data_IF_871736861863
#
_entry.id   IF_871736861863
#
_cell.length_a   1.000
_cell.length_b   1.000
_cell.length_c   1.000
_cell.angle_alpha   90.00
_cell.angle_beta   90.00
_cell.angle_gamma   90.00
#
_symmetry.space_group_name_H-M   'P 1'
#
loop_
_entity.id
_entity.type
_entity.pdbx_description
1 polymer ?
#
# COMPACT_ATOMS: atom_id res chain seq x y z
N UNK A 1 8.68 -12.84 -17.41
CA UNK A 1 7.42 -12.92 -16.96
C UNK A 1 6.41 -12.35 -17.25
N UNK A 2 5.37 -12.98 -17.68
CA UNK A 2 3.48 -12.01 -17.82
C UNK A 2 3.56 -12.64 -16.33
N UNK A 3 2.90 -11.38 -15.89
CA UNK A 3 2.37 -11.18 -14.39
C UNK A 3 1.14 -10.79 -14.03
N UNK A 4 0.05 -11.26 -13.51
CA UNK A 4 -1.44 -10.64 -13.59
C UNK A 4 -1.35 -10.05 -12.66
N UNK A 5 -1.76 -8.99 -12.09
CA UNK A 5 -2.32 -8.09 -11.06
C UNK A 5 -4.14 -8.25 -10.83
N UNK A 6 -4.72 -8.72 -9.75
CA UNK A 6 -5.80 -8.96 -9.79
C UNK A 6 -6.20 -7.87 -8.57
N UNK A 7 -6.48 -7.29 -9.11
CA UNK A 7 -8.09 -5.90 -8.30
C UNK A 7 -9.05 -6.24 -8.69
N UNK A 8 -9.66 -6.68 -7.43
CA UNK A 8 -10.89 -6.78 -6.98
C UNK A 8 -11.91 -6.09 -6.22
N UNK A 9 -10.88 -4.91 -5.02
CA UNK A 9 -11.64 -4.14 -4.17
C UNK A 9 -11.26 -2.51 -4.86
N UNK A 10 -12.54 -1.73 -4.87
CA UNK A 10 -12.69 -0.65 -5.43
C UNK A 10 -12.37 0.23 -3.75
N UNK A 11 -11.31 0.32 -3.21
CA UNK A 11 -11.01 1.04 -2.36
C UNK A 11 -11.13 2.80 -2.79
N UNK A 12 -11.80 3.61 -1.77
CA UNK A 12 -11.93 5.03 -2.00
C UNK A 12 -10.69 5.75 -1.22
N UNK A 13 -9.51 5.32 -0.62
CA UNK A 13 -8.36 5.77 -0.39
C UNK A 13 -7.56 5.62 -1.40
N UNK A 14 -6.39 6.76 -1.34
CA UNK A 14 -5.35 6.12 -2.09
C UNK A 14 -4.11 4.95 -2.48
N UNK A 15 -4.39 4.35 -0.93
CA UNK A 15 -3.25 3.39 -0.68
C UNK A 15 -3.07 2.17 -1.55
N UNK A 16 -4.34 1.70 -1.83
CA UNK A 16 -4.03 0.25 -2.75
C UNK A 16 -3.74 0.74 -4.12
N UNK A 17 -4.52 2.04 -4.47
CA UNK A 17 -3.95 2.53 -6.19
C UNK A 17 -2.60 2.74 -6.27
N UNK A 18 -2.13 3.49 -5.17
CA UNK A 18 -0.51 3.57 -5.11
C UNK A 18 0.11 2.26 -4.67
N UNK A 19 -0.08 1.09 -4.27
CA UNK A 19 0.36 0.11 -4.03
C UNK A 19 0.16 -1.00 -5.19
N UNK A 20 -0.70 -1.03 -6.54
CA UNK A 20 -1.08 -1.62 -7.43
C UNK A 20 -0.03 -0.78 -8.52
N UNK A 21 0.76 0.43 -8.40
CA UNK A 21 1.09 1.66 -9.01
C UNK A 21 2.66 1.02 -9.05
N UNK A 22 3.15 0.91 -7.83
CA UNK A 22 4.54 0.53 -7.12
C UNK A 22 4.42 -1.36 -7.64
N UNK A 23 3.80 -1.87 -7.28
CA UNK A 23 3.93 -3.46 -8.15
C UNK A 23 4.07 -3.34 -9.69
N UNK A 24 3.09 -2.50 -10.33
CA UNK A 24 3.43 -2.71 -11.85
C UNK A 24 5.22 -1.56 -12.22
N UNK A 25 5.37 -0.77 -11.74
CA UNK A 25 6.49 0.14 -11.72
C UNK A 25 7.33 -0.96 -11.36
N UNK A 26 7.55 -1.79 -10.31
CA UNK A 26 8.66 -2.79 -10.07
C UNK A 26 9.30 -3.95 -11.21
N UNK A 27 7.62 -4.62 -11.73
CA UNK A 27 7.42 -5.90 -12.72
C UNK A 27 8.26 -4.86 -13.70
N UNK A 28 8.07 -3.78 -14.46
CA UNK A 28 8.10 -3.21 -15.76
C UNK A 28 9.89 -2.77 -15.55
N UNK A 29 10.49 -2.43 -13.87
CA UNK A 29 11.74 -2.34 -13.92
C UNK A 29 12.51 -3.31 -13.94
N UNK A 30 11.76 -4.58 -13.74
CA UNK A 30 12.78 -5.41 -13.63
C UNK A 30 12.45 -6.36 -15.06
N UNK A 31 12.42 -5.57 -16.00
CA UNK A 31 11.81 -6.50 -17.48
C UNK A 31 10.49 -7.37 -17.43
N UNK A 32 9.73 -7.49 -16.47
CA UNK A 32 8.31 -8.24 -16.61
C UNK A 32 7.30 -7.45 -17.10
N UNK A 33 6.49 -8.55 -17.74
CA UNK A 33 5.06 -7.70 -18.61
C UNK A 33 4.01 -7.70 -17.38
N UNK A 34 3.49 -6.49 -16.98
CA UNK A 34 2.44 -6.54 -16.19
C UNK A 34 0.77 -6.47 -16.69
N UNK A 35 0.00 -7.16 -16.19
CA UNK A 35 -1.46 -7.37 -16.65
C UNK A 35 -2.28 -7.07 -15.88
N UNK A 36 -3.24 -6.05 -15.35
CA UNK A 36 -4.52 -6.33 -14.83
C UNK A 36 -5.47 -7.32 -15.24
N UNK A 37 -5.93 -7.59 -14.03
CA UNK A 37 -6.71 -8.34 -14.13
C UNK A 37 -7.98 -8.35 -13.14
N UNK A 38 -9.32 -7.60 -13.69
CA UNK A 38 -10.28 -7.13 -12.72
C UNK A 38 -11.99 -7.61 -13.25
N UNK A 39 -12.48 -7.04 -12.35
CA UNK A 39 -13.97 -7.22 -12.70
C UNK A 39 -14.72 -6.68 -13.78
N UNK A 40 -15.81 -6.93 -14.09
CA UNK A 40 -16.71 -6.19 -15.29
C UNK A 40 -16.43 -4.76 -14.82
N UNK A 41 -16.48 -3.63 -15.76
CA UNK A 41 -16.62 -2.43 -15.47
C UNK A 41 -15.72 -1.59 -14.12
N UNK A 42 -14.14 -2.38 -13.78
CA UNK A 42 -13.59 -1.53 -13.29
C UNK A 42 -13.04 -0.17 -13.21
N UNK A 43 -14.14 0.57 -12.37
CA UNK A 43 -14.16 1.77 -11.99
C UNK A 43 -11.94 2.24 -11.52
N UNK A 44 -11.12 2.27 -12.73
CA UNK A 44 -9.83 2.76 -12.46
C UNK A 44 -9.86 4.49 -12.32
N UNK A 45 -8.66 4.56 -11.54
CA UNK A 45 -8.79 5.89 -10.87
C UNK A 45 -7.14 6.40 -11.53
N UNK A 46 -6.66 5.62 -12.15
CA UNK A 46 -5.48 5.94 -12.70
C UNK A 46 -5.41 5.39 -13.78
N UNK A 47 -4.51 5.48 -15.38
CA UNK A 47 -4.22 5.09 -16.42
C UNK A 47 -2.83 4.19 -15.91
N UNK A 48 -2.32 2.96 -15.74
CA UNK A 48 -1.49 2.20 -15.60
C UNK A 48 -0.80 1.82 -16.62
N UNK A 49 -1.55 2.16 -17.98
CA UNK A 49 -0.56 1.52 -18.91
C UNK A 49 -0.32 0.21 -19.41
N UNK A 50 -0.71 -0.76 -18.93
CA UNK A 50 -0.80 -2.10 -19.54
C UNK A 50 -1.75 -2.46 -19.63
N UNK A 51 -1.79 -3.52 -20.01
CA UNK A 51 -3.11 -4.60 -20.58
C UNK A 51 -4.00 -4.97 -19.47
N UNK A 52 -5.29 -4.83 -20.06
CA UNK A 52 -6.55 -4.77 -18.98
C UNK A 52 -7.04 -6.29 -19.03
N UNK A 53 -7.67 -7.27 -19.01
CA UNK A 53 -8.48 -8.31 -18.86
C UNK A 53 -9.67 -8.78 -18.16
N UNK A 54 -10.55 -8.77 -18.52
CA UNK A 54 -11.79 -8.57 -17.54
C UNK A 54 -12.17 -9.90 -17.40
N UNK A 55 -12.53 -10.12 -16.15
CA UNK A 55 -12.70 -11.43 -14.97
C UNK A 55 -14.42 -11.59 -14.85
N UNK A 56 -14.49 -12.83 -15.72
CA UNK A 56 -16.22 -12.84 -15.74
C UNK A 56 -16.67 -13.31 -14.46
N UNK A 57 -17.43 -12.97 -13.46
CA UNK A 57 -18.58 -12.89 -12.19
C UNK A 57 -19.18 -11.89 -12.13
N UNK A 58 -19.51 -10.92 -12.91
CA UNK A 58 -20.10 -9.27 -12.86
C UNK A 58 -19.07 -8.36 -11.81
N UNK A 59 -19.44 -7.05 -11.85
CA UNK A 59 -18.82 -5.92 -11.34
C UNK A 59 -18.47 -5.93 -9.79
N UNK A 60 -18.05 -4.78 -9.45
CA UNK A 60 -16.89 -4.77 -7.97
C UNK A 60 -18.70 -4.68 -7.18
N UNK A 61 -18.68 -5.46 -5.77
CA UNK A 61 -19.59 -5.25 -5.15
C UNK A 61 -19.46 -3.95 -3.81
N UNK A 62 -19.54 -2.58 -3.97
CA UNK A 62 -19.54 -1.46 -2.78
C UNK A 62 -20.33 -1.69 -2.03
N UNK A 63 -20.36 -0.99 -0.60
CA UNK A 63 -20.69 -1.07 0.75
C UNK A 63 -21.42 0.09 0.56
N UNK A 64 -20.85 1.16 0.54
CA UNK A 64 -20.96 2.77 0.41
C UNK A 64 -22.38 3.39 -0.17
N UNK A 65 -22.96 3.41 1.24
CA UNK A 65 -24.54 4.02 1.22
C UNK A 65 -25.61 2.58 1.61
N UNK A 66 -25.22 1.15 1.91
CA UNK A 66 -25.65 -0.06 2.52
C UNK A 66 -26.44 0.57 3.29
N UNK A 67 -27.67 0.05 3.31
CA UNK A 67 -28.29 -0.26 4.52
C UNK A 67 -28.07 -1.51 5.44
N UNK A 68 -28.09 -1.28 6.30
CA UNK A 68 -27.75 -2.33 7.95
C UNK A 68 -28.10 -3.94 7.66
N UNK A 69 -29.41 -3.77 6.92
CA UNK A 69 -30.06 -5.09 6.01
C UNK A 69 -30.11 -5.38 5.47
N UNK A 70 -28.79 -4.77 4.80
CA UNK A 70 -28.28 -5.66 2.71
C UNK A 70 -27.08 -6.08 3.10
N UNK A 71 -26.48 -6.10 4.23
CA UNK A 71 -24.87 -5.79 4.55
C UNK A 71 -24.79 -7.76 4.40
N UNK A 72 -25.76 -8.53 5.53
CA UNK A 72 -25.90 -10.15 4.87
C UNK A 72 -25.59 -10.45 3.65
N UNK A 73 -26.96 -9.87 2.88
CA UNK A 73 -26.76 -10.26 1.65
C UNK A 73 -25.55 -10.21 0.60
N UNK A 74 -25.39 -8.93 0.80
CA UNK A 74 -24.24 -8.36 0.12
C UNK A 74 -22.82 -9.24 0.27
N UNK A 75 -22.62 -9.39 1.57
CA UNK A 75 -21.29 -10.42 2.13
C UNK A 75 -21.79 -11.56 1.26
N UNK A 76 -22.93 -12.35 1.27
CA UNK A 76 -22.93 -13.32 0.88
C UNK A 76 -22.61 -13.38 -1.27
N UNK A 77 -23.31 -12.21 -2.07
CA UNK A 77 -22.97 -11.76 -3.03
C UNK A 77 -21.70 -11.87 -3.38
N UNK A 78 -20.60 -10.79 -2.05
CA UNK A 78 -19.46 -10.63 -2.53
C UNK A 78 -18.77 -12.10 -2.37
N UNK A 79 -18.88 -12.84 -2.03
CA UNK A 79 -18.30 -14.35 -1.31
C UNK A 79 -18.44 -15.24 -2.61
N UNK A 80 -19.99 -14.89 -3.49
CA UNK A 80 -20.04 -15.89 -4.63
C UNK A 80 -19.16 -15.10 -6.03
N UNK A 81 -19.54 -13.61 -6.07
CA UNK A 81 -18.54 -12.87 -6.87
C UNK A 81 -16.86 -13.09 -6.90
N UNK A 82 -16.47 -13.09 -6.02
CA UNK A 82 -14.98 -13.41 -5.61
C UNK A 82 -14.55 -15.10 -6.10
N UNK A 83 -15.80 -16.07 -5.65
CA UNK A 83 -15.22 -17.50 -6.15
C UNK A 83 -15.42 -17.23 -7.88
N UNK A 84 -16.38 -16.76 -8.74
CA UNK A 84 -16.45 -16.48 -10.23
C UNK A 84 -15.24 -15.80 -10.28
N UNK A 85 -15.01 -14.72 -9.95
CA UNK A 85 -13.30 -13.99 -10.68
C UNK A 85 -12.50 -14.83 -10.19
N UNK A 86 -12.06 -15.56 -9.34
CA UNK A 86 -11.08 -16.69 -9.27
C UNK A 86 -11.37 -17.82 -10.18
N UNK A 87 -12.27 -18.32 -10.24
CA UNK A 87 -12.63 -19.03 -11.39
C UNK A 87 -11.93 -18.77 -12.73
N UNK A 88 -12.98 -17.62 -13.11
CA UNK A 88 -12.13 -16.59 -14.42
C UNK A 88 -10.77 -16.57 -14.54
N UNK A 89 -10.36 -16.02 -13.04
CA UNK A 89 -8.39 -15.75 -13.28
C UNK A 89 -7.90 -17.33 -13.98
N UNK A 90 -8.34 -18.16 -13.46
CA UNK A 90 -8.04 -20.23 -13.38
C UNK A 90 -7.99 -20.09 -15.18
N UNK A 91 -8.29 -19.45 -15.68
CA UNK A 91 -9.23 -19.52 -17.35
C UNK A 91 -8.24 -18.81 -17.81
N UNK A 92 -7.82 -17.56 -17.35
CA UNK A 92 -7.64 -16.07 -17.89
C UNK A 92 -6.06 -16.62 -17.75
N UNK A 93 -5.79 -17.30 -16.75
CA UNK A 93 -3.92 -17.49 -16.44
C UNK A 93 -3.30 -18.36 -17.67
N UNK A 94 -4.62 -19.79 -18.14
CA UNK A 94 -3.87 -20.42 -18.92
C UNK A 94 -3.98 -19.69 -20.44
N UNK A 95 -4.94 -18.53 -20.88
CA UNK A 95 -5.14 -18.30 -22.35
C UNK A 95 -4.48 -17.41 -22.69
N UNK A 96 -4.21 -15.96 -21.69
CA UNK A 96 -2.77 -15.39 -21.55
C UNK A 96 -1.92 -15.60 -20.84
N UNK A 97 -1.39 -17.03 -21.27
CA UNK A 97 -0.13 -17.52 -20.50
C UNK A 97 1.11 -16.77 -19.18
N UNK A 98 0.13 -16.52 -18.00
CA UNK A 98 0.58 -15.89 -17.22
C UNK A 98 1.25 -16.46 -16.23
N UNK A 99 2.80 -16.26 -15.64
CA UNK A 99 3.58 -17.25 -15.13
C UNK A 99 3.27 -16.84 -13.48
N UNK A 100 2.46 -15.81 -13.25
CA UNK A 100 2.22 -15.85 -12.05
C UNK A 100 1.48 -14.68 -11.28
N UNK A 101 0.62 -14.59 -10.53
CA UNK A 101 -0.63 -13.77 -10.56
C UNK A 101 -0.40 -13.33 -8.69
N UNK A 102 -0.53 -11.78 -8.60
CA UNK A 102 -0.55 -11.49 -7.43
C UNK A 102 -2.31 -10.84 -6.99
N UNK A 103 -2.58 -11.18 -5.76
CA UNK A 103 -3.99 -10.85 -5.21
C UNK A 103 -3.04 -9.58 -4.44
N UNK A 104 -3.03 -8.41 -4.46
CA UNK A 104 -2.09 -7.19 -4.27
C UNK A 104 -2.77 -7.36 -2.46
N UNK A 105 -4.44 -7.46 -2.58
CA UNK A 105 -5.14 -7.28 -1.15
C UNK A 105 -5.78 -8.56 -0.76
N UNK A 106 -5.46 -9.09 0.14
CA UNK A 106 -6.28 -10.40 0.71
C UNK A 106 -6.69 -10.38 2.15
N UNK A 107 -7.54 -11.09 2.25
CA UNK A 107 -7.88 -11.77 3.63
C UNK A 107 -8.11 -13.19 3.69
N UNK A 108 -8.36 -13.80 4.75
CA UNK A 108 -8.25 -15.54 4.95
C UNK A 108 -9.71 -15.51 4.47
N UNK A 109 -10.66 -14.72 3.95
CA UNK A 109 -11.65 -15.14 2.90
C UNK A 109 -11.55 -14.88 1.42
N UNK A 110 -10.33 -14.34 0.87
CA UNK A 110 -9.99 -14.67 -0.48
C UNK A 110 -9.29 -16.03 -0.11
N UNK A 111 -8.73 -16.45 0.38
CA UNK A 111 -7.94 -17.88 0.94
C UNK A 111 -8.83 -18.94 0.59
N UNK A 112 -10.01 -18.61 1.69
CA UNK A 112 -11.15 -19.72 1.53
C UNK A 112 -11.96 -19.61 0.16
N UNK A 113 -12.43 -18.59 -0.37
CA UNK A 113 -13.05 -18.83 -1.28
C UNK A 113 -11.96 -19.03 -3.11
N UNK A 114 -10.35 -18.62 -2.63
CA UNK A 114 -9.68 -19.26 -3.96
C UNK A 114 -9.27 -20.90 -3.60
N UNK A 115 -9.36 -21.64 -2.52
CA UNK A 115 -9.02 -23.07 -2.36
C UNK A 115 -10.55 -23.65 -3.06
N UNK A 116 -11.71 -23.19 -2.73
CA UNK A 116 -12.59 -23.79 -3.01
C UNK A 116 -13.02 -23.75 -4.75
N UNK A 117 -12.06 -23.32 -5.88
CA UNK A 117 -11.92 -22.88 -7.15
C UNK A 117 -10.42 -23.27 -7.56
N UNK A 118 -10.56 -23.43 -9.59
CA UNK A 118 -9.55 -24.09 -9.74
C UNK A 118 -8.48 -23.28 -10.04
N UNK A 119 -8.17 -22.40 -9.19
CA UNK A 119 -7.02 -21.04 -8.97
C UNK A 119 -6.07 -22.15 -7.96
N UNK A 120 -6.73 -22.58 -7.33
CA UNK A 120 -5.49 -23.70 -5.88
C UNK A 120 -4.79 -24.50 -6.75
N UNK A 121 -5.60 -25.22 -8.15
CA UNK A 121 -3.98 -26.45 -8.47
C UNK A 121 -3.58 -25.04 -9.55
N UNK A 122 -3.23 -24.31 -9.99
CA UNK A 122 -2.60 -23.03 -10.67
C UNK A 122 -1.33 -23.60 -11.08
N UNK A 123 -1.07 -23.55 -12.24
CA UNK A 123 0.48 -24.27 -12.91
C UNK A 123 1.20 -22.60 -12.79
N UNK A 124 0.83 -21.01 -12.44
CA UNK A 124 1.36 -20.23 -12.46
C UNK A 124 0.99 -20.15 -10.53
N UNK A 125 2.59 -19.33 -10.47
CA UNK A 125 2.71 -18.78 -8.93
C UNK A 125 1.75 -18.05 -8.53
N UNK A 126 1.04 -17.75 -7.76
CA UNK A 126 0.03 -17.44 -7.03
C UNK A 126 0.10 -16.74 -5.84
N UNK A 127 0.39 -15.60 -5.51
CA UNK A 127 0.28 -14.81 -4.18
C UNK A 127 -0.32 -14.33 -3.74
N UNK A 128 -0.73 -13.94 -2.62
CA UNK A 128 -1.93 -13.68 -1.82
C UNK A 128 -1.30 -12.36 -0.80
N UNK A 129 -1.39 -11.17 -1.06
CA UNK A 129 -0.83 -9.90 -0.55
C UNK A 129 -1.44 -9.59 1.21
N UNK A 130 -0.94 -9.51 1.83
CA UNK A 130 -1.93 -9.01 3.40
C UNK A 130 -1.03 -7.78 3.96
N UNK A 131 -1.89 -6.63 3.98
CA UNK A 131 -1.21 -5.10 3.87
C UNK A 131 -1.77 -5.65 6.19
N UNK A 132 -1.21 -6.63 6.26
CA UNK A 132 -1.65 -6.90 8.12
C UNK A 132 -2.53 -7.75 8.08
N UNK A 133 -2.33 -8.46 8.92
CA UNK A 133 -3.50 -9.31 10.11
C UNK A 133 -4.17 -8.60 10.96
N UNK A 134 -5.51 -8.43 11.05
CA UNK A 134 -5.78 -7.93 12.28
C UNK A 134 -5.71 -9.09 13.75
N UNK A 135 -5.49 -8.70 14.99
CA UNK A 135 -5.58 -10.20 15.75
C UNK A 135 -6.70 -10.82 15.81
N UNK A 136 -8.23 -10.30 15.97
CA UNK A 136 -8.85 -11.10 15.94
C UNK A 136 -9.67 -11.74 14.43
N UNK A 137 -8.47 -11.66 13.28
CA UNK A 137 -8.16 -12.53 12.22
C UNK A 137 -7.61 -13.42 12.37
N UNK A 138 -6.17 -13.54 13.10
CA UNK A 138 -5.47 -14.48 13.12
C UNK A 138 -5.75 -16.00 13.23
N UNK A 139 -6.46 -16.66 14.06
CA UNK A 139 -7.22 -17.59 13.86
C UNK A 139 -7.58 -18.28 12.55
N UNK A 140 -8.48 -17.33 12.36
CA UNK A 140 -9.12 -17.92 10.38
C UNK A 140 -7.80 -17.80 9.29
N UNK A 141 -7.10 -16.95 9.40
CA UNK A 141 -5.73 -17.06 8.97
C UNK A 141 -5.26 -17.95 9.00
N UNK A 142 -4.31 -18.36 10.02
CA UNK A 142 -3.87 -19.39 9.93
C UNK A 142 -4.42 -20.92 9.96
N UNK A 143 -5.60 -21.19 10.35
CA UNK A 143 -6.86 -21.99 9.47
C UNK A 143 -6.69 -22.20 8.37
N UNK A 144 -6.73 -21.37 7.46
CA UNK A 144 -6.42 -21.36 5.86
C UNK A 144 -5.48 -21.32 5.52
N UNK A 145 -4.03 -20.76 5.78
CA UNK A 145 -2.86 -20.86 5.64
C UNK A 145 -2.30 -22.05 5.68
N UNK A 146 -3.05 -23.11 6.79
CA UNK A 146 -2.46 -24.52 6.75
C UNK A 146 -3.24 -25.40 5.55
N UNK A 147 -4.43 -24.66 5.15
CA UNK A 147 -5.10 -25.58 4.04
C UNK A 147 -4.68 -25.69 2.92
N UNK A 148 -3.98 -24.17 2.75
CA UNK A 148 -2.80 -23.82 1.70
C UNK A 148 -1.73 -24.60 1.17
N UNK A 149 -0.85 -24.95 2.33
CA UNK A 149 0.17 -25.76 2.26
C UNK A 149 0.11 -27.03 1.36
N UNK A 150 -1.34 -27.76 1.15
CA UNK A 150 -1.79 -28.62 0.29
C UNK A 150 -1.32 -28.62 -1.37
N UNK A 151 -0.93 -27.15 -1.94
CA UNK A 151 -0.88 -26.30 -3.05
C UNK A 151 0.43 -25.72 -3.20
N UNK A 152 1.12 -26.15 -3.79
CA UNK A 152 2.75 -25.96 -3.94
C UNK A 152 2.81 -24.18 -4.55
N UNK A 153 1.98 -24.07 -5.47
CA UNK A 153 2.33 -22.86 -6.15
C UNK A 153 1.46 -21.54 -5.63
N UNK A 154 0.60 -21.72 -4.31
CA UNK A 154 -0.32 -20.82 -4.01
C UNK A 154 0.72 -20.76 -2.49
N UNK A 155 1.12 -18.87 -2.44
CA UNK A 155 2.03 -18.34 -1.50
C UNK A 155 0.87 -17.00 -0.65
N UNK A 156 1.16 -17.08 0.74
CA UNK A 156 0.27 -16.37 1.27
C UNK A 156 1.47 -14.69 1.87
N UNK A 157 1.67 -13.83 1.59
CA UNK A 157 2.52 -12.58 1.42
C UNK A 157 2.14 -12.02 2.82
N UNK A 158 2.41 -11.68 3.42
CA UNK A 158 2.44 -10.85 5.00
C UNK A 158 3.05 -9.88 4.79
N UNK A 159 2.45 -8.74 4.64
CA UNK A 159 3.78 -7.03 5.02
C UNK A 159 3.37 -6.76 6.30
N UNK A 160 4.71 -7.22 6.95
CA UNK A 160 4.92 -6.99 8.54
C UNK A 160 6.25 -6.59 8.60
N UNK A 161 6.70 -6.27 9.90
CA UNK A 161 7.85 -5.98 10.33
C UNK A 161 8.19 -6.88 11.32
N UNK A 162 7.05 -7.20 11.82
CA UNK A 162 7.10 -8.66 12.72
C UNK A 162 7.75 -10.01 12.17
N UNK A 163 8.65 -11.11 13.34
CA UNK A 163 8.44 -12.10 12.25
C UNK A 163 7.87 -13.34 12.98
N UNK A 164 6.94 -13.00 14.41
CA UNK A 164 6.18 -14.28 14.53
C UNK A 164 5.39 -14.74 13.56
N UNK A 165 5.25 -14.32 12.25
CA UNK A 165 4.51 -15.00 11.42
C UNK A 165 4.65 -16.02 10.33
N UNK A 166 6.24 -16.08 10.95
CA UNK A 166 7.60 -16.98 10.29
C UNK A 166 7.42 -18.02 10.79
N UNK A 167 6.34 -19.09 10.61
CA UNK A 167 6.54 -19.89 11.43
C UNK A 167 6.54 -21.73 10.25
N UNK A 168 7.64 -22.16 11.13
CA UNK A 168 7.66 -23.36 10.59
C UNK A 168 6.82 -24.64 9.94
N UNK A 169 5.62 -24.31 10.59
CA UNK A 169 4.49 -25.54 9.93
C UNK A 169 3.38 -24.81 8.75
N UNK A 170 4.07 -23.59 8.74
CA UNK A 170 3.49 -22.79 7.37
C UNK A 170 4.53 -22.26 5.78
N UNK A 171 4.76 -22.98 5.73
CA UNK A 171 5.96 -23.04 4.95
C UNK A 171 5.65 -21.88 3.40
N UNK A 172 4.30 -21.68 3.27
CA UNK A 172 3.31 -21.21 2.26
C UNK A 172 3.68 -19.39 2.83
N UNK A 173 3.43 -19.41 4.07
CA UNK A 173 3.40 -17.89 4.49
C UNK A 173 4.60 -17.44 4.80
N UNK A 174 5.17 -16.46 4.01
CA UNK A 174 5.85 -15.20 3.88
C UNK A 174 5.81 -14.22 4.29
N UNK A 175 7.16 -13.73 4.62
CA UNK A 175 7.00 -12.28 5.18
C UNK A 175 7.67 -11.37 4.19
N UNK A 176 6.65 -10.22 3.98
CA UNK A 176 7.28 -9.28 3.08
C UNK A 176 7.29 -7.53 3.83
N UNK A 177 8.24 -7.16 3.29
CA UNK A 177 8.53 -5.70 4.04
C UNK A 177 7.52 -4.41 3.51
N UNK A 178 7.10 -4.00 4.43
CA UNK A 178 6.11 -3.10 3.84
C UNK A 178 7.00 -2.27 2.53
N UNK A 179 6.10 -1.49 1.76
CA UNK A 179 6.91 -1.16 0.52
C UNK A 179 7.28 0.35 1.24
N UNK A 180 8.15 1.63 0.62
CA UNK A 180 8.06 2.95 0.35
C UNK A 180 7.81 3.12 -0.10
N UNK A 181 6.10 4.60 0.15
CA UNK A 181 5.94 5.00 -0.96
C UNK A 181 6.75 6.25 -1.38
N UNK A 182 7.42 6.09 -2.71
CA UNK A 182 7.88 7.31 -2.72
C UNK A 182 6.98 7.67 -4.42
N UNK A 183 6.62 9.31 -4.29
CA UNK A 183 5.99 10.10 -4.78
C UNK A 183 6.56 9.94 -6.26
N UNK A 184 5.51 9.61 -7.32
CA UNK A 184 6.50 9.68 -8.83
C UNK A 184 6.63 11.16 -8.92
N UNK A 185 7.65 11.04 -8.79
CA UNK A 185 8.39 12.07 -9.58
C UNK A 185 8.96 11.87 -11.39
N UNK A 186 8.74 13.52 -11.96
CA UNK A 186 9.32 13.11 -13.03
C UNK A 186 10.76 13.19 -12.35
N UNK A 187 12.19 12.10 -12.51
CA UNK A 187 13.13 12.46 -11.71
C UNK A 187 13.97 12.91 -12.51
N UNK A 188 13.76 14.44 -12.04
CA UNK A 188 15.23 15.55 -12.41
C UNK A 188 16.07 14.91 -10.99
N UNK A 189 16.87 14.64 -11.83
CA UNK A 189 18.47 14.17 -11.82
C UNK A 189 19.60 14.18 -10.41
N UNK A 190 18.70 14.45 -9.57
CA UNK A 190 19.49 15.19 -8.06
C UNK A 190 19.75 14.01 -7.07
N UNK A 191 18.83 12.88 -6.97
CA UNK A 191 19.36 11.88 -6.22
C UNK A 191 19.32 10.77 -6.75
N UNK A 192 20.29 10.72 -7.36
CA UNK A 192 21.60 9.29 -7.08
C UNK A 192 22.15 9.68 -6.18
N UNK A 193 22.26 8.31 -5.31
CA UNK A 193 23.31 8.19 -3.95
C UNK A 193 22.49 8.48 -2.98
N UNK A 194 21.62 7.76 -2.29
CA UNK A 194 21.48 7.07 -1.30
C UNK A 194 21.07 5.72 -1.46
N UNK A 195 22.03 5.06 -1.97
CA UNK A 195 22.13 3.57 -1.93
C UNK A 195 22.85 3.71 -0.32
N UNK A 196 22.17 2.17 0.12
CA UNK A 196 22.32 2.36 1.58
C UNK A 196 23.69 0.89 1.39
N UNK A 197 24.81 1.39 1.10
CA UNK A 197 26.15 0.33 1.20
C UNK A 197 25.73 -0.42 2.89
N UNK A 198 24.87 -1.28 2.84
CA UNK A 198 25.03 -2.24 3.27
C UNK A 198 26.06 -3.26 3.05
N UNK A 199 27.70 -2.56 3.58
CA UNK A 199 28.67 -3.63 3.92
C UNK A 199 29.60 -3.07 4.93
N UNK A 200 29.57 -3.98 5.67
CA UNK A 200 30.40 -4.83 6.59
C UNK A 200 32.04 -4.80 6.10
N UNK A 201 32.64 -3.84 6.69
CA UNK A 201 34.10 -4.50 6.55
C UNK A 201 34.77 -3.17 7.76
N UNK A 202 35.29 -4.17 9.19
CA UNK A 202 36.44 -3.67 10.19
C UNK A 202 37.82 -3.58 9.13
N UNK A 203 37.79 -2.50 9.27
CA UNK A 203 39.77 -2.40 9.39
C UNK A 203 40.38 -0.90 8.57
N UNK A 204 40.94 -0.29 9.65
CA UNK A 204 42.00 0.95 8.66
C UNK A 204 41.37 2.08 9.59
N UNK A 205 41.86 3.01 10.41
CA UNK A 205 42.29 4.08 10.94
C UNK A 205 43.46 4.29 10.01
N UNK A 206 43.85 5.51 9.02
CA UNK A 206 45.12 6.34 8.74
C UNK A 206 44.67 7.25 7.94
N UNK A 207 44.63 8.65 8.61
CA UNK A 207 45.20 9.94 8.34
C UNK A 207 44.78 10.26 6.81
N UNK A 208 44.25 11.30 6.09
CA UNK A 208 44.42 11.99 4.90
C UNK A 208 44.14 13.31 5.01
N UNK A 209 45.50 13.70 4.95
CA UNK A 209 45.52 15.48 5.44
C UNK A 209 44.68 16.43 4.54
N UNK A 210 44.08 17.66 5.16
CA UNK A 210 43.53 18.78 4.91
C UNK A 210 44.74 19.92 3.48
N UNK A 211 44.38 19.60 2.31
CA UNK A 211 45.13 20.97 1.47
C UNK A 211 43.63 21.56 1.14
N UNK A 212 43.93 23.12 1.07
CA UNK A 212 43.00 24.14 1.03
C UNK A 212 42.87 24.07 -0.77
N UNK A 213 41.38 24.11 -0.94
CA UNK A 213 40.94 24.26 -2.18
C UNK A 213 40.33 25.40 -1.76
N UNK A 214 40.44 26.70 -2.60
CA UNK A 214 40.15 28.20 -2.19
C UNK A 214 38.90 27.99 -3.31
N UNK A 215 37.46 27.25 -2.97
CA UNK A 215 36.44 27.36 -3.75
C UNK A 215 35.63 28.65 -3.54
N UNK A 216 35.04 29.47 -4.42
CA UNK A 216 34.34 30.79 -3.73
C UNK A 216 33.31 30.76 -3.29
N UNK A 217 32.95 31.28 -1.85
CA UNK A 217 32.31 31.20 -1.18
C UNK A 217 30.67 31.95 -1.79
N UNK A 218 30.15 32.00 -2.55
CA UNK A 218 28.99 32.31 -3.42
C UNK A 218 28.19 31.55 -3.57
N UNK A 219 28.21 30.23 -3.86
CA UNK A 219 26.81 29.28 -3.49
C UNK A 219 26.62 28.62 -2.05
N UNK A 220 27.38 28.89 -1.23
CA UNK A 220 26.86 28.67 -0.07
C UNK A 220 25.93 29.70 1.29
N UNK A 221 25.43 30.79 0.65
CA UNK A 221 24.33 32.01 1.22
C UNK A 221 23.23 31.99 0.63
N UNK A 222 22.97 31.24 -0.31
CA UNK A 222 21.59 30.86 -0.09
C UNK A 222 20.68 29.80 0.20
N UNK A 223 21.51 29.40 1.46
CA UNK A 223 20.30 28.84 2.76
C UNK A 223 19.64 29.51 3.45
N UNK A 224 18.89 30.62 2.70
CA UNK A 224 17.44 31.34 3.54
C UNK A 224 16.73 30.32 4.49
N UNK A 225 17.17 30.23 5.87
CA UNK A 225 15.93 29.81 6.70
C UNK A 225 14.43 29.13 6.38
N UNK A 226 14.67 28.08 5.28
CA UNK A 226 13.34 27.68 5.30
C UNK A 226 13.07 27.23 6.46
N UNK A 227 11.72 26.94 6.79
CA UNK A 227 11.15 26.27 8.16
C UNK A 227 11.59 24.84 8.00
N UNK A 228 11.70 24.03 9.22
CA UNK A 228 11.72 23.11 9.05
C UNK A 228 9.98 22.47 8.85
N UNK A 229 10.10 21.23 8.42
CA UNK A 229 8.23 20.91 8.21
C UNK A 229 8.31 19.57 8.74
N UNK A 230 7.47 19.46 9.86
CA UNK A 230 7.12 17.78 10.57
C UNK A 230 5.89 17.77 9.33
N UNK A 231 5.54 16.34 9.41
CA UNK A 231 4.17 16.02 8.96
C UNK A 231 3.93 14.45 9.10
N UNK A 232 2.37 14.63 9.24
CA UNK A 232 1.78 13.40 9.46
C UNK A 232 0.90 13.50 8.09
N UNK A 233 0.61 11.95 7.49
CA UNK A 233 -0.33 11.58 6.59
C UNK A 233 -0.41 10.22 6.85
N UNK A 234 -1.98 10.45 6.17
CA UNK A 234 -2.56 9.43 5.50
C UNK A 234 -4.27 9.15 6.06
N UNK A 235 -4.89 7.91 6.09
CA UNK A 235 -6.12 8.41 6.61
C UNK A 235 -6.78 8.36 7.76
N UNK A 236 -6.96 9.25 7.97
CA UNK A 236 -7.52 9.89 9.53
C UNK A 236 -8.87 8.67 9.89
N UNK A 237 -8.95 8.60 11.02
CA UNK A 237 -9.35 7.76 11.41
C UNK A 237 -9.54 7.98 13.54
N UNK A 238 -10.72 7.81 13.92
CA UNK A 238 -10.34 8.62 15.32
C UNK A 238 -9.47 7.81 16.15
N UNK A 239 -9.33 6.31 16.19
CA UNK A 239 -8.29 5.48 16.77
C UNK A 239 -7.16 6.11 16.63
N UNK A 240 -6.50 6.94 15.30
CA UNK A 240 -5.14 7.00 15.40
C UNK A 240 -4.81 8.57 16.40
N UNK A 241 -5.79 8.93 17.12
CA UNK A 241 -5.20 9.75 18.30
C UNK A 241 -4.42 11.32 17.64
N UNK A 242 -4.55 11.41 16.74
CA UNK A 242 -4.06 12.68 16.04
C UNK A 242 -3.52 13.72 16.94
N UNK A 243 -5.07 14.14 17.31
CA UNK A 243 -4.89 15.06 17.98
C UNK A 243 -4.16 15.60 19.34
N UNK A 244 -3.48 14.17 19.88
CA UNK A 244 -2.42 14.30 20.51
C UNK A 244 -1.34 14.35 20.39
N UNK A 245 -0.71 14.44 18.96
CA UNK A 245 -0.24 15.23 17.99
C UNK A 245 0.07 15.92 18.23
N UNK A 246 -0.79 16.61 17.49
CA UNK A 246 -1.49 18.41 17.34
C UNK A 246 -0.93 19.17 18.76
N UNK A 247 -1.87 18.54 19.38
CA UNK A 247 -1.40 19.33 20.90
C UNK A 247 -0.13 19.10 21.45
N UNK A 248 0.68 18.21 21.47
CA UNK A 248 2.29 18.34 21.57
C UNK A 248 2.94 18.90 20.51
N UNK A 249 2.61 18.63 19.56
CA UNK A 249 3.20 20.25 18.92
C UNK A 249 3.35 21.34 18.80
N UNK A 250 1.76 21.61 19.71
CA UNK A 250 1.80 23.10 20.08
C UNK A 250 2.13 23.76 21.85
N UNK A 251 1.91 22.62 22.75
CA UNK A 251 2.82 22.45 23.82
C UNK A 251 4.21 22.97 23.62
N UNK A 252 4.70 22.86 22.83
CA UNK A 252 6.27 23.02 22.15
C UNK A 252 6.68 24.65 21.85
N UNK A 253 5.64 25.32 21.49
CA UNK A 253 5.50 26.82 22.06
C UNK A 253 6.12 27.26 20.46
N UNK A 254 7.01 26.30 18.90
CA UNK A 254 7.49 26.85 17.65
C UNK A 254 6.56 27.89 17.68
N UNK A 255 8.06 29.04 16.50
CA UNK A 255 7.54 30.26 16.29
C UNK A 255 7.55 29.34 14.76
N UNK A 256 7.23 30.24 13.60
CA UNK A 256 7.15 29.96 12.32
C UNK A 256 8.62 29.44 11.67
N UNK A 257 9.81 28.97 11.99
CA UNK A 257 10.41 28.89 11.87
C UNK A 257 9.88 27.00 11.88
N UNK A 258 9.24 26.13 12.16
CA UNK A 258 8.48 24.95 12.20
C UNK A 258 7.37 24.81 11.66
N UNK A 259 6.76 24.24 11.04
CA UNK A 259 5.76 24.28 10.36
C UNK A 259 5.29 22.39 10.36
N UNK A 260 3.86 22.31 11.03
CA UNK A 260 3.30 20.96 11.07
C UNK A 260 1.92 21.02 9.69
N UNK A 261 2.35 20.10 8.88
CA UNK A 261 1.79 19.80 7.67
C UNK A 261 0.69 18.17 8.53
N UNK A 262 -0.34 18.64 8.63
CA UNK A 262 -1.19 17.03 8.55
C UNK A 262 -2.12 16.60 7.55
N UNK A 263 -2.27 15.87 7.01
CA UNK A 263 -2.94 15.17 6.01
C UNK A 263 -3.51 14.71 7.11
N UNK A 264 -5.01 14.34 6.23
CA UNK A 264 -6.04 13.54 6.33
C UNK A 264 -6.92 13.00 5.62
N UNK A 265 -7.17 11.80 5.11
CA UNK A 265 -8.25 11.41 3.96
C UNK A 265 -9.53 10.80 4.71
N UNK A 266 -10.51 11.24 4.72
CA UNK A 266 -11.14 10.42 5.36
C UNK A 266 -12.40 9.82 4.45
N UNK A 267 -13.25 8.66 4.74
CA UNK A 267 -13.63 7.86 4.33
C UNK A 267 -15.23 7.85 4.72
N UNK A 268 -15.11 7.72 6.08
CA UNK A 268 -16.43 7.70 6.84
C UNK A 268 -17.36 9.26 6.86
N UNK A 269 -18.38 9.25 7.11
CA UNK A 269 -18.90 10.74 7.28
C UNK A 269 -18.32 11.30 8.72
N UNK A 270 -18.80 10.40 9.68
CA UNK A 270 -18.06 10.56 11.24
C UNK A 270 -16.79 11.17 11.29
N UNK A 271 -15.91 10.75 10.05
CA UNK A 271 -14.50 10.69 10.37
C UNK A 271 -14.18 12.37 9.57
N UNK A 272 -15.09 12.40 8.72
CA UNK A 272 -15.06 13.66 8.52
C UNK A 272 -15.61 14.72 9.24
N UNK A 273 -16.05 14.92 9.82
CA UNK A 273 -17.24 15.58 10.43
C UNK A 273 -15.86 16.08 11.18
N UNK A 274 -15.35 14.67 12.32
CA UNK A 274 -14.36 14.84 13.29
C UNK A 274 -12.95 15.25 12.93
N UNK A 275 -12.41 15.50 11.79
CA UNK A 275 -11.20 16.11 11.27
C UNK A 275 -11.47 17.51 10.91
N UNK A 276 -12.50 17.81 10.58
CA UNK A 276 -13.22 19.38 10.39
C UNK A 276 -13.46 20.21 11.67
N UNK A 277 -13.45 19.44 12.61
CA UNK A 277 -13.88 19.92 14.05
C UNK A 277 -12.12 20.11 14.66
N UNK A 278 -11.49 19.26 14.50
CA UNK A 278 -10.22 19.28 14.41
C UNK A 278 -9.18 20.86 13.87
N UNK A 279 -9.71 20.90 12.89
CA UNK A 279 -9.34 21.80 11.65
C UNK A 279 -9.33 23.44 12.34
N UNK A 280 -11.01 23.34 12.63
CA UNK A 280 -11.39 24.43 13.21
C UNK A 280 -10.61 24.53 14.71
N UNK A 281 -10.28 23.68 15.16
CA UNK A 281 -9.85 23.70 16.95
C UNK A 281 -8.50 24.26 16.49
N UNK A 282 -7.75 23.94 15.43
CA UNK A 282 -6.14 24.60 15.40
C UNK A 282 -6.21 25.59 14.62
N UNK A 283 -7.14 26.04 13.74
CA UNK A 283 -6.81 26.97 12.65
C UNK A 283 -6.48 28.38 13.68
N UNK A 284 -6.20 28.76 14.69
CA UNK A 284 -5.48 29.80 15.07
C UNK A 284 -3.45 30.11 15.35
N UNK A 285 -3.71 27.94 15.15
CA UNK A 285 -2.14 28.47 15.23
C UNK A 285 -1.53 28.04 13.22
N UNK A 286 -0.83 30.04 13.31
CA UNK A 286 -0.67 29.74 11.80
C UNK A 286 0.30 28.99 10.62
N UNK A 287 1.34 28.26 11.97
CA UNK A 287 2.60 27.20 11.78
C UNK A 287 1.84 25.88 11.81
N UNK A 288 0.62 25.75 11.52
CA UNK A 288 -0.22 24.51 11.46
C UNK A 288 -1.35 24.55 10.03
N UNK A 289 -0.94 23.60 8.60
CA UNK A 289 -1.50 23.29 7.62
C UNK A 289 -1.98 22.08 7.94
N UNK A 290 -3.35 22.13 7.40
CA UNK A 290 -4.37 21.06 6.96
C UNK A 290 -4.43 20.52 5.65
N UNK A 291 -4.61 19.63 5.37
CA UNK A 291 -4.96 18.79 4.31
C UNK A 291 -5.69 17.54 4.31
N UNK A 292 -7.17 17.76 3.60
CA UNK A 292 -8.24 16.35 3.94
C UNK A 292 -9.04 16.64 2.49
N UNK A 293 -7.56 15.62 2.16
CA UNK A 293 -7.67 15.03 0.64
C UNK A 293 -6.76 13.60 0.53
N UNK A 294 -7.59 12.91 -0.15
CA UNK A 294 -6.57 12.05 -0.43
C UNK A 294 -5.55 12.17 -1.28
N UNK A 295 -4.35 12.00 -1.49
CA UNK A 295 -3.19 12.25 -2.09
C UNK A 295 -2.84 10.61 -2.86
N UNK A 296 -2.23 10.66 -4.19
CA UNK A 296 -2.27 9.97 -4.99
C UNK A 296 -1.02 10.66 -5.92
N UNK A 297 -0.39 9.45 -6.23
CA UNK A 297 0.99 10.20 -7.50
C UNK A 297 1.68 10.99 -7.21
N UNK A 298 1.39 12.58 -8.34
CA UNK A 298 2.05 13.72 -7.93
C UNK A 298 1.77 14.64 -6.68
N UNK A 299 0.51 13.69 -6.35
CA UNK A 299 -0.08 15.02 -5.25
C UNK A 299 0.53 14.15 -3.79
N UNK A 300 1.17 12.95 -3.44
CA UNK A 300 1.56 12.72 -2.97
C UNK A 300 3.35 12.93 -2.93
#
# INVERSE_FOLDING_TARGET
MRVAILESIVMPAGHEVEFDRILINELKRQGHEPVLFVPENFPFKVDYAVDVVYLEGGEVVTYAGASKWKKPFLSILRERRRRNWFTSAAQKIKEHKIDALIIPTGTYRYIKALLDTPLKDSEADVHVIFHGIGKGEMDRFIKQAHRANAYKNLYLDVISLRDDMLRPDLPRVRKILPPVFLPSSGLSGEQQNIAIQSAVSEQGLENVNFSDSKTTNDAANQSVNKPIKLGFFGQFRKEKNIERFIDAFVSLHYDNSVQLVVQGATVKPEDGELFESIIKKYSKYSNIKFIHASLIGKDW
#
